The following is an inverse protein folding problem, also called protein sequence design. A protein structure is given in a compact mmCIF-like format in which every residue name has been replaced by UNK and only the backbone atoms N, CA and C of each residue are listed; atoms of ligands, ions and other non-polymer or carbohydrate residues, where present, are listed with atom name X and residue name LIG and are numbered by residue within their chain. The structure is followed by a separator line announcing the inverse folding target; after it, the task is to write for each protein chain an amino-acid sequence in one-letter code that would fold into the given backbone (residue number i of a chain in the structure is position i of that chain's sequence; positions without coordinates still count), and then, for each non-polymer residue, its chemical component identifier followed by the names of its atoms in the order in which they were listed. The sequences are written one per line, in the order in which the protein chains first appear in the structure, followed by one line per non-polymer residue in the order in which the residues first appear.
data_IF_978887551846
#
_entry.id   IF_978887551846
#
_cell.length_a   1.000
_cell.length_b   1.000
_cell.length_c   1.000
_cell.angle_alpha   90.00
_cell.angle_beta   90.00
_cell.angle_gamma   90.00
#
_symmetry.space_group_name_H-M   'P 1'
#
loop_
_entity.id
_entity.type
_entity.pdbx_description
1 polymer ?
#
# COMPACT_ATOMS: atom_id res chain seq x y z
N UNK A 1 -14.81 -22.24 21.68
CA UNK A 1 -14.52 -20.58 21.11
C UNK A 1 -13.38 -20.76 20.12
N UNK A 2 -13.75 -21.01 18.68
CA UNK A 2 -12.81 -21.18 18.19
C UNK A 2 -12.49 -19.61 17.29
N UNK A 3 -11.53 -18.63 17.88
CA UNK A 3 -11.13 -17.43 17.13
C UNK A 3 -10.13 -18.03 16.27
N UNK A 4 -10.70 -17.06 15.02
CA UNK A 4 -10.32 -17.15 13.89
C UNK A 4 -8.85 -16.30 13.91
N UNK A 5 -7.81 -17.41 14.06
CA UNK A 5 -6.31 -16.71 14.05
C UNK A 5 -6.07 -16.15 12.95
N UNK A 6 -5.99 -14.75 12.78
CA UNK A 6 -6.30 -13.47 11.95
C UNK A 6 -4.14 -14.57 11.43
N UNK A 7 -4.02 -14.34 10.06
CA UNK A 7 -2.41 -14.71 9.94
C UNK A 7 -2.24 -13.24 10.08
N UNK A 8 -1.03 -13.19 10.42
CA UNK A 8 -0.48 -11.96 10.63
C UNK A 8 0.19 -11.65 9.20
N UNK A 9 -0.97 -11.69 8.20
CA UNK A 9 -0.76 -10.81 6.88
C UNK A 9 0.69 -9.43 6.85
N UNK A 10 1.57 -10.05 6.77
CA UNK A 10 2.73 -8.76 6.62
C UNK A 10 2.47 -7.54 6.03
N UNK A 11 1.54 -6.70 6.60
CA UNK A 11 1.06 -5.37 5.65
C UNK A 11 1.59 -5.32 5.04
N UNK A 12 1.86 -5.70 3.32
CA UNK A 12 2.05 -4.88 1.85
C UNK A 12 1.25 -4.89 2.05
N UNK A 13 0.52 -3.59 0.96
CA UNK A 13 -0.53 -3.06 0.50
C UNK A 13 -1.42 -4.28 -0.23
N UNK A 14 -3.16 -3.89 0.61
CA UNK A 14 -3.81 -5.11 0.69
C UNK A 14 -4.07 -5.64 -1.55
N UNK A 15 -3.54 -4.74 -2.23
CA UNK A 15 -3.67 -5.38 -3.70
C UNK A 15 -2.54 -6.23 -4.09
N UNK A 16 -1.16 -6.40 -3.51
CA UNK A 16 -0.08 -7.33 -3.78
C UNK A 16 -0.73 -8.30 -2.97
N UNK A 17 -1.34 -8.57 -2.14
CA UNK A 17 -1.80 -10.09 -1.65
C UNK A 17 -3.28 -10.78 -2.71
N UNK A 18 -4.03 -9.57 -3.38
CA UNK A 18 -4.81 -10.25 -4.16
C UNK A 18 -3.90 -10.32 -5.08
N UNK A 19 -2.89 -9.66 -5.48
CA UNK A 19 -1.97 -10.35 -6.71
C UNK A 19 -1.69 -12.00 -6.26
N UNK A 20 -0.71 -11.83 -5.37
CA UNK A 20 -0.22 -13.12 -5.10
C UNK A 20 -1.75 -14.02 -4.81
N UNK A 21 -2.43 -13.93 -4.21
CA UNK A 21 -3.85 -14.66 -4.39
C UNK A 21 -4.16 -14.93 -5.70
N UNK A 22 -4.99 -14.10 -6.64
CA UNK A 22 -4.43 -14.43 -8.05
C UNK A 22 -3.52 -15.79 -8.53
N UNK A 23 -2.43 -14.94 -8.37
CA UNK A 23 -1.84 -15.66 -9.02
C UNK A 23 -1.72 -17.16 -8.57
N UNK A 24 -2.02 -17.88 -7.77
CA UNK A 24 -1.40 -19.04 -6.91
C UNK A 24 -2.65 -19.69 -7.31
N UNK A 25 -3.95 -18.93 -7.31
CA UNK A 25 -5.03 -19.32 -8.09
C UNK A 25 -4.97 -20.02 -9.29
N UNK A 26 -4.43 -19.16 -9.87
CA UNK A 26 -3.91 -19.63 -11.98
C UNK A 26 -3.09 -20.46 -11.72
N UNK A 27 -2.33 -20.96 -10.81
CA UNK A 27 -1.08 -22.14 -10.96
C UNK A 27 -1.84 -22.91 -10.38
N UNK A 28 -1.86 -24.41 -11.54
CA UNK A 28 -2.05 -25.38 -10.81
C UNK A 28 -0.89 -26.45 -10.01
N UNK A 29 -0.70 -25.85 -9.03
CA UNK A 29 0.80 -26.12 -8.44
C UNK A 29 0.35 -26.78 -7.25
N UNK A 30 0.24 -28.01 -6.61
CA UNK A 30 0.00 -28.11 -5.33
C UNK A 30 0.72 -27.31 -4.33
N UNK A 31 -0.07 -26.66 -3.65
CA UNK A 31 0.15 -25.62 -2.44
C UNK A 31 1.04 -25.86 -1.27
N UNK A 32 0.59 -27.52 -0.93
CA UNK A 32 1.48 -28.00 0.23
C UNK A 32 3.16 -27.53 0.02
N UNK A 33 3.84 -27.94 -0.76
CA UNK A 33 5.23 -27.40 -0.86
C UNK A 33 5.31 -25.92 -0.40
N UNK A 34 4.57 -25.57 -0.27
CA UNK A 34 4.92 -23.85 0.17
C UNK A 34 4.77 -23.58 1.42
N UNK A 35 3.95 -24.45 2.29
CA UNK A 35 3.69 -24.72 3.83
C UNK A 35 4.61 -25.59 4.38
N UNK A 36 5.67 -25.47 4.72
CA UNK A 36 6.04 -26.48 5.04
C UNK A 36 5.97 -27.28 6.16
N UNK A 37 5.31 -28.79 6.49
CA UNK A 37 5.49 -28.91 7.59
C UNK A 37 4.63 -30.94 7.41
N UNK A 38 4.22 -31.77 8.08
CA UNK A 38 4.84 -33.22 7.32
C UNK A 38 4.04 -34.18 7.04
N UNK A 39 2.58 -33.69 7.39
CA UNK A 39 1.19 -34.51 7.13
C UNK A 39 0.36 -33.08 6.60
N UNK A 40 -0.30 -33.28 5.19
CA UNK A 40 -1.83 -33.19 4.80
C UNK A 40 -2.16 -33.64 3.76
N UNK A 41 -3.88 -34.16 4.22
CA UNK A 41 -4.49 -34.93 3.10
C UNK A 41 -5.67 -34.27 2.53
N UNK A 42 -5.60 -34.32 1.36
CA UNK A 42 -6.80 -33.85 0.74
C UNK A 42 -6.83 -32.38 0.16
N UNK A 43 -5.61 -31.53 0.13
CA UNK A 43 -5.88 -30.09 0.85
C UNK A 43 -5.73 -28.74 0.17
N UNK A 44 -5.79 -29.82 -1.44
CA UNK A 44 -5.90 -27.82 -2.09
C UNK A 44 -7.15 -27.65 -2.63
N UNK A 45 -8.51 -28.21 -2.18
CA UNK A 45 -9.54 -27.11 -2.27
C UNK A 45 -9.47 -26.75 -1.03
N UNK A 46 -9.09 -27.09 0.01
CA UNK A 46 -9.54 -26.30 1.73
C UNK A 46 -8.66 -24.89 1.05
N UNK A 47 -7.48 -25.05 0.39
CA UNK A 47 -6.78 -24.12 0.57
C UNK A 47 -6.91 -22.67 -0.36
N UNK A 48 -7.68 -23.45 -1.91
CA UNK A 48 -8.35 -22.30 -2.56
C UNK A 48 -9.13 -21.68 -1.93
N UNK A 49 -10.45 -21.99 -1.36
CA UNK A 49 -11.38 -22.21 -0.48
C UNK A 49 -10.90 -20.85 0.39
N UNK A 50 -9.89 -21.36 1.41
CA UNK A 50 -9.01 -19.82 2.27
C UNK A 50 -8.88 -19.13 1.38
N UNK A 51 -8.25 -19.45 0.44
CA UNK A 51 -7.45 -17.91 -0.31
C UNK A 51 -8.26 -17.39 -0.89
N UNK A 52 -9.62 -17.89 -1.38
CA UNK A 52 -11.34 -17.28 -1.71
C UNK A 52 -11.39 -16.62 -0.83
N UNK A 53 -11.86 -16.88 0.80
CA UNK A 53 -12.39 -16.18 1.83
C UNK A 53 -11.42 -14.95 2.22
N UNK A 54 -10.27 -15.28 2.27
CA UNK A 54 -9.04 -13.88 2.36
C UNK A 54 -9.01 -12.89 1.57
N UNK A 55 -9.32 -13.34 0.24
CA UNK A 55 -9.69 -12.46 -0.83
C UNK A 55 -10.92 -11.54 -0.86
N UNK A 56 -11.68 -11.89 -0.07
CA UNK A 56 -12.96 -11.82 -0.07
C UNK A 56 -13.20 -10.64 1.33
N UNK A 57 -12.67 -10.79 2.30
CA UNK A 57 -12.21 -10.53 3.37
C UNK A 57 -11.26 -8.59 3.07
N UNK A 58 -10.15 -9.12 2.17
CA UNK A 58 -9.45 -7.99 1.66
C UNK A 58 -10.23 -6.77 0.72
N UNK A 59 -11.22 -6.88 -0.35
CA UNK A 59 -12.05 -6.85 -1.24
C UNK A 59 -13.15 -5.76 -0.54
N UNK A 60 -13.42 -6.53 0.52
CA UNK A 60 -14.31 -5.93 1.58
C UNK A 60 -14.39 -4.70 2.05
N UNK A 61 -13.01 -4.49 3.13
CA UNK A 61 -12.23 -3.73 3.82
C UNK A 61 -11.55 -2.54 3.14
N UNK A 62 -10.79 -2.49 1.76
CA UNK A 62 -9.97 -2.29 0.80
C UNK A 62 -10.54 -1.88 -0.62
N UNK A 63 -10.38 -0.08 -0.61
CA UNK A 63 -10.63 0.00 -2.24
C UNK A 63 -9.80 -0.68 -3.26
N UNK A 64 -9.83 -2.20 -3.43
CA UNK A 64 -9.13 -3.07 -4.58
C UNK A 64 -9.79 -4.09 -4.69
N UNK A 65 -10.08 -4.63 -5.86
CA UNK A 65 -10.46 -5.74 -6.24
C UNK A 65 -9.64 -6.40 -7.43
N UNK A 66 -10.63 -7.82 -7.42
CA UNK A 66 -10.34 -8.26 -8.92
C UNK A 66 -11.14 -8.14 -10.13
N UNK A 67 -10.62 -8.05 -11.22
CA UNK A 67 -11.71 -8.43 -12.63
C UNK A 67 -12.79 -9.14 -11.81
N UNK A 68 -13.52 -8.74 -12.60
CA UNK A 68 -15.15 -9.59 -12.39
C UNK A 68 -15.96 -9.17 -10.78
N UNK A 69 -15.32 -8.94 -10.21
CA UNK A 69 -15.91 -7.75 -9.50
C UNK A 69 -16.50 -6.83 -9.24
N UNK A 70 -17.44 -6.16 -8.91
CA UNK A 70 -18.63 -5.23 -8.47
C UNK A 70 -17.53 -4.33 -7.55
N UNK A 71 -17.81 -2.98 -8.08
CA UNK A 71 -17.25 -1.89 -7.78
C UNK A 71 -17.89 -1.72 -6.69
N UNK A 72 -17.70 -1.13 -5.06
CA UNK A 72 -18.65 -0.58 -4.42
C UNK A 72 -18.24 0.95 -3.87
N UNK A 73 -16.93 1.30 -4.66
CA UNK A 73 -16.70 2.87 -4.49
C UNK A 73 -16.70 3.55 -6.16
N UNK A 74 -17.49 4.49 -6.59
CA UNK A 74 -17.45 4.73 -7.95
C UNK A 74 -15.85 5.59 -8.06
N UNK A 75 -15.13 5.61 -8.73
CA UNK A 75 -13.84 6.42 -9.24
C UNK A 75 -12.89 6.03 -10.49
N UNK A 76 -11.48 6.20 -10.32
CA UNK A 76 -10.80 5.51 -11.41
C UNK A 76 -10.38 4.59 -10.55
N UNK A 77 -10.10 3.48 -11.56
CA UNK A 77 -9.59 2.00 -10.96
C UNK A 77 -8.25 2.26 -12.03
N UNK A 78 -7.46 1.87 -11.19
CA UNK A 78 -5.85 1.19 -11.87
C UNK A 78 -5.75 0.11 -11.83
N UNK A 79 -4.84 -0.52 -12.97
CA UNK A 79 -4.72 -1.98 -12.55
C UNK A 79 -3.20 -1.92 -12.39
N UNK A 80 -3.08 -3.00 -11.31
CA UNK A 80 -1.99 -2.84 -10.19
C UNK A 80 -0.36 -3.67 -10.96
N UNK A 81 -1.46 -4.56 -12.08
CA UNK A 81 0.04 -5.48 -12.83
C UNK A 81 0.41 -4.51 -14.00
N UNK A 82 -0.53 -3.76 -14.53
CA UNK A 82 -0.26 -3.23 -15.94
C UNK A 82 -0.82 -1.30 -15.59
N UNK A 83 0.18 -0.41 -14.65
CA UNK A 83 -0.17 1.35 -13.88
C UNK A 83 -0.84 1.50 -14.94
N UNK A 84 -0.98 1.58 -16.02
CA UNK A 84 -1.04 2.62 -17.75
C UNK A 84 -2.64 2.26 -18.28
N UNK A 85 -3.32 0.84 -17.48
CA UNK A 85 -4.11 0.57 -17.89
C UNK A 85 -5.28 1.12 -16.46
N UNK A 86 -5.98 1.84 -16.60
CA UNK A 86 -7.29 3.06 -16.07
C UNK A 86 -8.37 2.75 -16.74
N UNK A 87 -9.47 2.73 -15.42
CA UNK A 87 -10.65 2.18 -16.29
C UNK A 87 -11.31 3.53 -14.98
N UNK A 88 -12.76 4.51 -15.45
CA UNK A 88 -13.79 4.92 -14.65
C UNK A 88 -14.74 4.48 -14.74
N UNK A 89 -15.30 4.03 -13.06
CA UNK A 89 -16.07 3.10 -13.26
C UNK A 89 -16.68 3.68 -11.87
N UNK A 90 -18.44 3.44 -12.25
CA UNK A 90 -19.65 3.82 -11.02
C UNK A 90 -19.96 3.02 -10.17
N UNK A 91 -20.26 2.67 -8.97
CA UNK A 91 -20.45 1.84 -7.87
C UNK A 91 -21.67 0.98 -8.85
N UNK A 92 -21.60 -0.09 -8.42
CA UNK A 92 -22.28 -1.39 -9.31
C UNK A 92 -21.63 -1.87 -10.50
N UNK A 93 -20.81 -1.61 -11.22
CA UNK A 93 -20.18 -1.84 -12.31
C UNK A 93 -19.26 -2.96 -12.32
N UNK A 94 -18.65 -3.20 -13.45
CA UNK A 94 -17.94 -4.68 -13.11
C UNK A 94 -16.48 -4.40 -13.45
N UNK A 95 -15.75 -4.58 -12.78
CA UNK A 95 -14.02 -4.34 -13.06
C UNK A 95 -13.29 -5.66 -14.48
N UNK A 96 -12.92 -4.91 -15.44
CA UNK A 96 -12.89 -5.32 -16.57
C UNK A 96 -11.35 -6.31 -16.07
N UNK A 97 -11.74 -7.40 -17.04
CA UNK A 97 -10.41 -7.74 -17.64
C UNK A 97 -9.20 -7.32 -18.60
N UNK A 98 -8.14 -7.97 -18.46
CA UNK A 98 -6.81 -7.17 -19.42
C UNK A 98 -6.75 -8.61 -20.23
N UNK A 99 -7.38 -8.67 -21.37
CA UNK A 99 -7.32 -9.86 -22.46
C UNK A 99 -7.98 -10.84 -21.75
N UNK A 100 -7.85 -11.53 -21.56
CA UNK A 100 -8.80 -13.07 -20.74
C UNK A 100 -7.82 -13.33 -19.48
N UNK A 101 -6.90 -12.16 -19.01
CA UNK A 101 -6.49 -12.45 -17.41
C UNK A 101 -7.35 -11.66 -16.38
N UNK A 102 -7.56 -12.08 -15.02
CA UNK A 102 -7.73 -11.76 -14.12
C UNK A 102 -6.50 -10.71 -13.74
N UNK A 103 -6.73 -9.49 -13.06
CA UNK A 103 -5.96 -8.84 -12.45
C UNK A 103 -7.04 -7.88 -11.35
N UNK A 104 -5.71 -7.34 -10.44
CA UNK A 104 -6.11 -6.72 -9.32
C UNK A 104 -6.26 -5.14 -9.83
N UNK A 105 -7.84 -4.65 -9.33
CA UNK A 105 -7.67 -3.07 -9.49
C UNK A 105 -7.63 -2.06 -8.24
N UNK A 106 -7.20 -1.34 -8.46
CA UNK A 106 -7.05 -0.20 -6.87
C UNK A 106 -8.18 0.50 -7.34
N UNK A 107 -8.73 1.51 -6.88
CA UNK A 107 -9.27 2.37 -7.01
C UNK A 107 -8.73 3.12 -6.62
N UNK A 108 -8.27 4.81 -7.28
CA UNK A 108 -7.55 5.54 -7.23
C UNK A 108 -8.64 6.58 -6.35
N UNK A 109 -8.46 6.33 -5.13
CA UNK A 109 -9.12 7.67 -4.20
C UNK A 109 -8.17 9.00 -4.49
N UNK A 110 -9.19 9.34 -4.97
CA UNK A 110 -8.64 11.05 -4.61
C UNK A 110 -8.57 11.36 -3.67
N UNK A 111 -7.66 11.24 -2.37
CA UNK A 111 -7.65 12.14 -1.05
C UNK A 111 -7.85 13.42 -1.44
N UNK A 112 -9.19 13.83 -1.30
CA UNK A 112 -9.33 15.10 -1.26
C UNK A 112 -9.18 15.50 0.26
N UNK A 113 -7.67 16.26 0.41
CA UNK A 113 -7.05 16.36 1.37
C UNK A 113 -5.83 17.46 1.39
N UNK A 114 -6.00 18.24 2.31
CA UNK A 114 -4.57 18.85 2.59
C UNK A 114 -3.33 18.46 2.72
N UNK A 115 -2.26 18.97 1.83
CA UNK A 115 -1.09 18.41 1.93
C UNK A 115 -0.63 17.52 2.91
N UNK A 116 -1.11 17.99 4.31
CA UNK A 116 -0.63 17.39 5.62
C UNK A 116 -1.51 16.48 5.98
N UNK A 117 -3.14 15.52 5.39
CA UNK A 117 -3.74 14.54 5.20
C UNK A 117 -2.77 13.88 4.71
N UNK A 118 -2.25 13.94 3.03
CA UNK A 118 -2.14 13.31 2.22
C UNK A 118 -0.55 12.22 3.06
N UNK A 119 0.05 13.52 3.68
CA UNK A 119 1.33 13.00 3.90
C UNK A 119 1.37 12.17 5.13
N UNK A 120 0.24 12.13 5.95
CA UNK A 120 -0.22 11.39 6.99
C UNK A 120 -0.50 10.23 6.71
N UNK A 121 -1.78 10.14 5.54
CA UNK A 121 -1.90 8.93 5.31
C UNK A 121 -0.92 8.07 4.41
N UNK A 122 0.12 8.64 3.59
CA UNK A 122 0.88 8.01 3.07
C UNK A 122 1.96 7.00 4.26
N UNK A 123 2.16 8.22 5.38
CA UNK A 123 3.23 7.75 6.82
C UNK A 123 2.22 6.34 7.10
N UNK A 124 0.84 6.26 7.53
CA UNK A 124 -0.17 5.79 7.81
C UNK A 124 0.04 3.67 7.85
N UNK A 125 -0.46 4.29 6.72
CA UNK A 125 -0.21 3.36 5.67
C UNK A 125 0.98 2.65 5.26
N UNK A 126 1.91 2.89 5.36
CA UNK A 126 3.13 2.39 4.95
C UNK A 126 4.60 2.43 5.40
N UNK A 127 4.17 3.32 6.75
CA UNK A 127 5.79 3.64 7.55
C UNK A 127 5.09 3.00 9.17
N UNK A 128 4.52 1.97 9.91
CA UNK A 128 3.67 1.84 10.61
C UNK A 128 5.18 0.63 11.45
N UNK A 129 5.15 0.78 12.88
CA UNK A 129 6.09 0.10 14.11
C UNK A 129 6.00 -1.26 13.61
N UNK A 130 5.23 -2.19 12.81
CA UNK A 130 5.07 -3.91 13.01
C UNK A 130 5.80 -3.64 11.05
N UNK A 131 5.74 -2.13 10.17
CA UNK A 131 6.23 -2.45 8.99
C UNK A 131 8.13 -2.03 8.83
N UNK A 132 8.20 -1.61 9.87
CA UNK A 132 9.62 -1.47 9.79
C UNK A 132 9.70 -1.98 11.30
N UNK A 133 9.37 -3.11 11.79
CA UNK A 133 10.03 -4.30 12.62
C UNK A 133 10.88 -3.08 14.25
N UNK A 134 10.20 -2.35 14.57
CA UNK A 134 10.27 -1.85 15.73
C UNK A 134 11.55 -0.99 15.52
N UNK A 135 12.62 -1.09 14.86
CA UNK A 135 13.88 -0.40 14.63
C UNK A 135 13.90 -0.44 12.83
N UNK A 136 14.24 0.85 12.61
CA UNK A 136 15.19 1.24 11.16
C UNK A 136 16.67 0.66 11.22
N UNK A 137 16.05 -0.66 10.97
CA UNK A 137 17.44 -2.14 10.85
C UNK A 137 17.12 -2.68 9.44
N UNK A 138 17.76 -2.44 8.73
CA UNK A 138 18.11 -3.16 7.64
C UNK A 138 17.69 -2.77 6.05
N UNK A 139 17.33 -1.50 5.64
CA UNK A 139 17.00 -0.60 4.47
C UNK A 139 17.41 0.56 4.08
N UNK A 140 17.77 1.28 3.06
CA UNK A 140 18.24 2.36 2.69
C UNK A 140 16.61 2.89 2.12
N UNK A 141 16.58 4.17 2.51
CA UNK A 141 15.08 4.79 2.59
C UNK A 141 14.67 5.02 0.75
N UNK A 142 15.53 4.99 0.30
CA UNK A 142 15.75 5.18 -1.14
C UNK A 142 14.73 4.37 -1.61
N UNK A 143 14.20 3.32 -1.61
CA UNK A 143 13.34 2.41 -2.18
C UNK A 143 11.94 2.65 -1.47
N UNK A 144 11.84 2.54 -0.79
CA UNK A 144 11.13 3.69 0.47
C UNK A 144 10.48 4.65 -0.26
N UNK A 145 10.97 6.09 -0.52
CA UNK A 145 10.99 7.24 -0.74
C UNK A 145 10.75 6.60 -2.39
N UNK A 146 11.01 6.01 -3.09
CA UNK A 146 10.42 6.72 -4.91
C UNK A 146 9.46 5.75 -4.80
N UNK A 147 8.76 4.86 -4.09
CA UNK A 147 7.27 4.43 -4.16
C UNK A 147 6.31 5.04 -3.72
N UNK A 148 6.81 6.07 -2.39
CA UNK A 148 6.18 7.02 -1.56
C UNK A 148 5.63 8.16 -2.96
N UNK A 149 6.74 8.70 -3.67
CA UNK A 149 6.93 9.55 -4.56
C UNK A 149 6.21 9.05 -5.68
N UNK A 150 5.73 7.81 -6.07
CA UNK A 150 5.03 7.24 -7.03
C UNK A 150 3.82 7.21 -7.04
N UNK A 151 3.54 6.61 -5.73
CA UNK A 151 1.94 6.91 -4.66
C UNK A 151 1.57 8.39 -5.05
N UNK A 152 2.23 9.13 -4.00
CA UNK A 152 1.66 10.50 -3.48
C UNK A 152 1.29 11.31 -5.25
N UNK A 153 1.99 11.31 -6.08
CA UNK A 153 1.75 11.63 -7.61
C UNK A 153 0.66 11.09 -8.12
N UNK A 154 0.40 9.72 -8.14
CA UNK A 154 -1.14 9.00 -8.27
C UNK A 154 -2.28 9.36 -7.55
N UNK A 155 -1.54 10.09 -6.46
CA UNK A 155 -2.58 10.35 -5.36
C UNK A 155 -3.31 12.12 -5.54
N UNK A 156 -2.50 12.74 -6.01
CA UNK A 156 -2.83 13.73 -5.78
C UNK A 156 -2.75 14.85 -7.37
N UNK A 157 -3.14 16.23 -7.10
CA UNK A 157 -2.60 17.20 -7.99
C UNK A 157 -1.32 18.07 -7.98
N UNK A 158 -0.91 18.64 -9.48
CA UNK A 158 0.85 19.88 -9.20
C UNK A 158 0.03 21.13 -7.86
N UNK A 159 -1.25 21.17 -7.57
CA UNK A 159 -1.25 21.99 -6.40
C UNK A 159 -0.84 21.58 -5.27
N UNK A 160 -1.16 20.31 -4.98
CA UNK A 160 -0.90 19.45 -3.72
C UNK A 160 0.16 19.09 -3.44
N UNK A 161 1.04 18.86 -5.23
CA UNK A 161 2.22 18.28 -4.86
C UNK A 161 3.42 19.41 -4.30
N UNK A 162 2.58 20.77 -4.62
CA UNK A 162 3.91 21.70 -4.41
C UNK A 162 3.68 22.04 -3.09
N UNK A 163 2.22 22.29 -2.49
CA UNK A 163 2.59 22.11 -1.05
C UNK A 163 3.13 21.09 -0.32
N UNK A 164 3.04 20.02 -0.83
CA UNK A 164 2.97 18.86 0.08
C UNK A 164 4.89 18.86 -0.39
N UNK A 165 5.91 19.87 -1.14
CA UNK A 165 7.43 20.10 -0.82
C UNK A 165 7.31 21.03 -0.38
N UNK A 166 6.99 21.86 0.02
CA UNK A 166 6.61 22.65 1.15
C UNK A 166 7.10 22.14 2.36
N UNK A 167 5.67 21.35 3.09
CA UNK A 167 5.44 20.67 3.96
C UNK A 167 6.72 19.54 4.21
N UNK A 168 7.13 18.61 3.09
CA UNK A 168 8.65 17.87 3.30
C UNK A 168 9.65 19.04 4.01
N UNK A 169 9.96 20.18 3.37
CA UNK A 169 11.02 21.08 3.37
C UNK A 169 11.30 21.57 4.65
N UNK A 170 9.78 22.07 5.31
CA UNK A 170 9.39 22.10 6.65
C UNK A 170 9.93 21.25 7.61
N UNK A 171 9.61 19.49 7.73
CA UNK A 171 9.58 18.59 8.48
C UNK A 171 10.94 18.03 8.41
N UNK A 172 11.91 18.09 7.13
CA UNK A 172 12.93 17.85 7.35
C UNK A 172 14.08 18.73 7.89
N UNK A 173 13.53 20.23 8.19
CA UNK A 173 14.49 21.08 9.02
C UNK A 173 13.89 21.26 10.80
N UNK A 174 12.61 20.75 10.68
CA UNK A 174 12.15 21.04 12.30
C UNK A 174 11.67 19.78 12.43
N UNK A 175 12.33 18.93 13.36
CA UNK A 175 12.60 17.65 14.40
C UNK A 175 10.92 18.00 15.08
N UNK A 176 10.74 19.34 15.58
CA UNK A 176 9.31 19.33 16.35
C UNK A 176 8.23 19.85 15.47
N UNK A 177 8.20 19.67 14.07
CA UNK A 177 6.75 19.96 13.61
C UNK A 177 5.99 19.16 13.87
N UNK A 178 4.82 20.23 13.67
CA UNK A 178 4.05 19.31 14.27
C UNK A 178 3.13 18.35 13.57
N UNK A 179 3.23 18.35 12.41
CA UNK A 179 3.01 17.34 11.43
C UNK A 179 3.45 16.15 11.76
N UNK A 180 5.23 16.32 11.83
CA UNK A 180 6.22 15.36 12.27
C UNK A 180 5.53 14.38 13.53
N UNK A 181 5.56 14.95 14.64
CA UNK A 181 4.34 14.58 15.71
C UNK A 181 3.09 13.86 15.86
N UNK A 182 2.63 14.41 14.43
CA UNK A 182 1.33 13.21 14.25
C UNK A 182 1.49 12.22 13.98
N UNK A 183 2.47 11.99 12.35
CA UNK A 183 3.35 11.20 11.96
C UNK A 183 3.84 10.19 12.78
N UNK A 184 4.56 10.53 14.12
CA UNK A 184 5.35 9.77 15.21
C UNK A 184 4.34 8.95 16.00
N UNK A 185 3.00 9.88 16.02
CA UNK A 185 1.88 9.16 17.51
C UNK A 185 1.11 8.47 16.64
N UNK A 186 0.89 8.14 15.03
CA UNK A 186 0.05 7.42 14.22
C UNK A 186 1.12 6.13 13.73
N UNK A 187 2.46 6.79 13.24
CA UNK A 187 2.89 5.34 13.02
C UNK A 187 3.20 4.42 14.32
N UNK A 188 3.29 5.24 15.50
CA UNK A 188 4.02 4.68 16.81
C UNK A 188 5.10 4.10 16.88
N UNK A 189 5.57 5.20 16.14
CA UNK A 189 7.46 5.14 15.57
C UNK A 189 8.19 6.48 16.45
N UNK A 190 9.11 6.18 17.47
CA UNK A 190 9.91 7.13 17.74
C UNK A 190 10.89 7.75 16.50
N UNK A 191 10.46 8.76 16.17
CA UNK A 191 11.35 9.07 14.83
C UNK A 191 12.16 10.47 15.34
N UNK A 192 11.78 11.08 15.95
CA UNK A 192 12.00 12.21 16.96
C UNK A 192 12.58 12.22 18.15
N UNK A 193 12.81 10.76 18.79
CA UNK A 193 13.29 10.91 19.87
C UNK A 193 14.49 10.12 20.38
N UNK A 194 14.77 9.19 18.85
CA UNK A 194 16.53 8.77 18.65
C UNK A 194 16.98 9.52 17.59
N UNK A 195 17.70 9.17 17.63
CA UNK A 195 19.02 10.39 16.81
C UNK A 195 19.11 9.12 15.42
N UNK A 196 18.98 8.05 15.37
CA UNK A 196 19.27 7.28 14.67
C UNK A 196 17.81 7.25 13.46
N UNK A 197 16.79 7.28 14.11
CA UNK A 197 15.51 7.35 13.38
C UNK A 197 15.50 8.77 12.77
N UNK A 198 15.75 9.17 13.59
CA UNK A 198 15.75 10.83 13.23
C UNK A 198 16.64 11.25 12.07
N UNK A 199 17.82 10.79 11.39
CA UNK A 199 18.35 11.19 10.57
C UNK A 199 17.88 9.73 9.65
N UNK A 200 17.38 8.72 9.69
CA UNK A 200 16.72 8.00 8.79
C UNK A 200 15.14 8.85 8.43
N UNK A 201 14.78 9.00 9.07
CA UNK A 201 13.42 9.87 9.15
C UNK A 201 13.57 11.37 7.72
N UNK A 202 14.30 11.76 8.28
CA UNK A 202 14.87 13.29 7.48
C UNK A 202 15.48 12.78 6.09
N UNK A 203 16.31 11.53 6.04
CA UNK A 203 16.51 11.16 4.63
C UNK A 203 15.67 10.22 3.98
N UNK A 204 14.66 10.03 4.89
CA UNK A 204 13.36 9.29 3.53
C UNK A 204 12.56 10.41 3.09
N UNK A 205 12.37 11.74 4.38
CA UNK A 205 11.39 13.04 3.66
C UNK A 205 12.54 13.21 2.88
N UNK A 206 13.57 13.95 2.69
CA UNK A 206 14.48 14.27 1.59
C UNK A 206 14.34 13.60 0.43
N UNK A 207 14.39 12.31 0.37
CA UNK A 207 14.65 11.46 -1.11
C UNK A 207 12.56 11.42 -1.75
N UNK A 208 11.59 10.99 -0.87
CA UNK A 208 10.63 11.85 -1.05
C UNK A 208 10.39 13.06 -1.89
N UNK A 209 10.76 14.48 -1.44
CA UNK A 209 11.26 15.98 -1.57
C UNK A 209 11.50 15.84 -3.45
N UNK A 210 12.99 14.92 -3.24
CA UNK A 210 13.33 15.04 -4.57
C UNK A 210 13.13 14.41 -5.30
N UNK A 211 12.42 13.15 -5.46
CA UNK A 211 11.82 12.34 -5.92
C UNK A 211 10.23 13.18 -6.84
N UNK A 212 9.65 13.26 -5.82
CA UNK A 212 8.74 14.84 -6.02
C UNK A 212 8.67 15.25 -6.92
N UNK A 213 9.72 16.12 -6.78
CA UNK A 213 10.34 17.54 -7.56
C UNK A 213 11.33 17.03 -9.28
N UNK A 214 11.62 15.74 -9.15
CA UNK A 214 12.31 15.42 -10.15
C UNK A 214 11.38 15.12 -11.44
N UNK A 215 10.16 15.17 -11.63
CA UNK A 215 9.50 15.07 -12.56
C UNK A 215 8.60 16.48 -12.68
N UNK A 216 8.60 18.15 -12.53
CA UNK A 216 8.20 19.05 -12.98
C UNK A 216 9.28 19.26 -14.18
N UNK A 217 10.17 18.48 -14.71
CA UNK A 217 11.10 19.02 -15.97
C UNK A 217 11.01 17.93 -16.82
N UNK A 218 9.77 17.17 -16.90
CA UNK A 218 9.43 16.02 -17.98
C UNK A 218 8.50 16.71 -18.33
#
# INVERSE_FOLDING_TARGET
MSGLVHPWIHKIPAHWYLERIVALSDLKIDLSSLIADPEPSDNDKDIRDFLEDISIEVEKNYAVARSGRIVTNSGIWICTTLPTEHVRLASGQTLPQIGNTEVVWMCQRKTKGSAEEILQDEFNAYYLRRTLKGSVNYSEPDEYAEYSAQRLRGQTNQSSIRSMLALLAEMINDREHWITKQIESSTELDWTKNEKNWAWFQTLLSKIRLNLSSSENQ
#
